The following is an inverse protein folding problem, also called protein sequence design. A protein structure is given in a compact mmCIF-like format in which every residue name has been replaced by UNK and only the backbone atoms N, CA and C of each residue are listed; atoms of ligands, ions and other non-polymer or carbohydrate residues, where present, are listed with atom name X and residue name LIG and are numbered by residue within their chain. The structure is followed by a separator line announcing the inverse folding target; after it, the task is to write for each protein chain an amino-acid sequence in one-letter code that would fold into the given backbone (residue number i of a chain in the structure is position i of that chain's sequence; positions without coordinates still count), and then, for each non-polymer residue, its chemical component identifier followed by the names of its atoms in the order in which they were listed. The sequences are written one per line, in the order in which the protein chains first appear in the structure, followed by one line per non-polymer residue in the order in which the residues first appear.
data_IF_873822329468
#
_entry.id   IF_873822329468
#
_cell.length_a   1.000
_cell.length_b   1.000
_cell.length_c   1.000
_cell.angle_alpha   90.00
_cell.angle_beta   90.00
_cell.angle_gamma   90.00
#
_symmetry.space_group_name_H-M   'P 1'
#
loop_
_entity.id
_entity.type
_entity.pdbx_description
1 polymer ?
#
# COMPACT_ATOMS: atom_id res chain seq x y z
N UNK A 1 8.94 25.43 14.07
CA UNK A 1 9.08 25.03 12.69
C UNK A 1 10.21 26.17 12.39
N UNK A 2 11.26 25.67 11.91
CA UNK A 2 12.02 27.07 10.93
C UNK A 2 11.06 27.45 9.89
N UNK A 3 11.47 29.00 9.83
CA UNK A 3 10.68 29.75 8.80
C UNK A 3 10.66 28.98 7.22
N UNK A 4 10.13 28.80 6.40
CA UNK A 4 10.42 28.28 5.69
C UNK A 4 10.59 29.48 4.49
N UNK A 5 11.93 29.41 3.71
CA UNK A 5 12.21 30.63 2.61
C UNK A 5 11.31 30.58 1.68
N UNK A 6 10.41 32.10 1.25
CA UNK A 6 10.26 32.04 -0.01
C UNK A 6 10.31 31.14 -0.98
N UNK A 7 11.55 31.43 -1.83
CA UNK A 7 12.20 30.38 -2.60
C UNK A 7 12.19 29.44 -2.22
N UNK A 8 11.93 28.60 -1.41
CA UNK A 8 11.46 27.19 -0.95
C UNK A 8 10.40 26.99 -1.36
N UNK A 9 9.29 27.78 -0.93
CA UNK A 9 7.68 27.94 -1.28
C UNK A 9 7.51 28.26 -2.68
N UNK A 10 8.07 28.69 -3.36
CA UNK A 10 8.04 28.95 -5.16
C UNK A 10 8.58 27.25 -5.79
N UNK A 11 9.46 26.62 -5.42
CA UNK A 11 10.00 25.63 -5.51
C UNK A 11 8.88 24.48 -5.58
N UNK A 12 8.98 24.07 -4.58
CA UNK A 12 7.92 23.60 -4.09
C UNK A 12 6.60 23.32 -4.73
N UNK A 13 5.84 24.89 -4.99
CA UNK A 13 4.71 24.72 -5.86
C UNK A 13 4.96 24.48 -7.51
N UNK A 14 6.48 24.66 -7.78
CA UNK A 14 6.38 24.39 -9.24
C UNK A 14 6.83 22.71 -9.28
N UNK A 15 7.18 21.94 -8.74
CA UNK A 15 6.71 20.38 -8.03
C UNK A 15 5.54 19.83 -8.13
N UNK A 16 4.93 21.05 -7.43
CA UNK A 16 3.12 20.45 -7.40
C UNK A 16 2.54 20.52 -9.10
N UNK A 17 2.75 21.74 -9.62
CA UNK A 17 2.62 21.83 -10.96
C UNK A 17 2.67 20.65 -11.58
N UNK A 18 3.84 19.90 -11.45
CA UNK A 18 4.82 18.65 -12.59
C UNK A 18 3.85 17.50 -11.88
N UNK A 19 3.75 17.31 -10.34
CA UNK A 19 2.91 16.23 -10.01
C UNK A 19 1.30 16.34 -10.28
N UNK A 20 0.81 17.89 -10.66
CA UNK A 20 -0.68 18.11 -10.71
C UNK A 20 -0.78 17.37 -12.67
N UNK A 21 0.41 17.52 -13.61
CA UNK A 21 0.58 17.10 -14.90
C UNK A 21 0.63 15.50 -14.65
N UNK A 22 0.99 14.82 -13.92
CA UNK A 22 1.38 13.39 -13.79
C UNK A 22 0.09 12.83 -13.29
N UNK A 23 -0.99 13.53 -12.54
CA UNK A 23 -1.58 13.22 -11.68
C UNK A 23 -2.89 11.63 -12.61
N UNK A 24 -2.97 12.28 -13.90
CA UNK A 24 -3.61 11.34 -14.65
C UNK A 24 -2.94 9.90 -14.90
N UNK A 25 -1.55 9.33 -14.37
CA UNK A 25 -1.10 8.23 -14.80
C UNK A 25 -1.17 8.05 -12.95
N UNK A 26 -0.92 8.68 -12.15
CA UNK A 26 -0.51 8.65 -10.71
C UNK A 26 -1.64 7.86 -10.04
N UNK A 27 -3.00 8.16 -10.61
CA UNK A 27 -4.42 8.09 -10.21
C UNK A 27 -4.77 6.88 -10.00
N UNK A 28 -4.47 6.27 -11.55
CA UNK A 28 -5.22 4.71 -11.28
C UNK A 28 -3.98 4.15 -10.59
N UNK A 29 -2.83 3.94 -10.60
CA UNK A 29 -2.07 3.85 -9.89
C UNK A 29 -1.91 4.64 -8.36
N UNK A 30 -2.86 5.28 -7.52
CA UNK A 30 -3.20 5.38 -6.36
C UNK A 30 -4.04 4.35 -5.89
N UNK A 31 -4.97 4.01 -6.46
CA UNK A 31 -5.93 2.70 -5.62
C UNK A 31 -4.91 1.47 -5.59
N UNK A 32 -3.59 1.35 -5.95
CA UNK A 32 -2.67 0.54 -5.95
C UNK A 32 -1.69 0.84 -5.44
N UNK A 33 -1.09 2.06 -5.23
CA UNK A 33 0.20 2.72 -4.58
C UNK A 33 0.03 3.93 -3.66
N UNK A 34 0.43 4.29 -2.72
CA UNK A 34 0.23 4.92 -1.63
C UNK A 34 0.57 6.70 -2.02
N UNK A 35 0.94 6.35 -3.42
CA UNK A 35 2.30 7.64 -3.97
C UNK A 35 1.46 8.86 -4.10
N UNK A 36 0.44 9.32 -4.42
CA UNK A 36 0.10 10.70 -4.17
C UNK A 36 0.21 11.75 -2.62
N UNK A 37 -0.68 10.77 -2.14
CA UNK A 37 -0.65 11.28 -0.17
C UNK A 37 0.91 11.03 0.24
N UNK A 38 1.82 10.59 -0.17
CA UNK A 38 2.91 10.29 0.11
C UNK A 38 3.62 11.48 -0.10
N UNK A 39 3.79 11.94 -1.33
CA UNK A 39 4.44 12.91 -2.30
C UNK A 39 3.95 13.88 -1.44
N UNK A 40 2.60 14.52 -1.23
CA UNK A 40 1.59 15.56 -0.69
C UNK A 40 2.13 15.96 0.87
N UNK A 41 2.35 14.35 1.34
CA UNK A 41 3.66 14.85 2.56
C UNK A 41 4.81 15.06 2.64
N UNK A 42 5.58 14.25 1.71
CA UNK A 42 6.69 14.57 1.36
C UNK A 42 7.32 15.99 1.04
N UNK A 43 6.24 17.05 0.00
CA UNK A 43 5.75 18.30 -0.44
C UNK A 43 6.10 19.45 1.27
N UNK A 44 5.05 18.74 1.71
CA UNK A 44 4.69 19.38 3.42
C UNK A 44 6.10 19.41 3.72
N UNK A 45 7.11 18.55 4.47
CA UNK A 45 8.01 18.16 5.03
C UNK A 45 9.11 19.14 4.42
N UNK A 46 9.14 18.67 3.23
CA UNK A 46 10.54 19.42 2.25
C UNK A 46 10.24 21.01 2.14
N UNK A 47 9.04 21.68 1.75
CA UNK A 47 8.88 22.83 1.21
C UNK A 47 7.67 23.64 2.27
N UNK A 48 6.95 23.23 2.95
CA UNK A 48 6.30 23.40 3.98
C UNK A 48 4.99 23.24 3.32
N UNK A 49 3.86 23.80 4.47
CA UNK A 49 2.46 23.74 4.06
C UNK A 49 1.60 24.17 2.92
N UNK A 50 1.97 25.75 2.50
CA UNK A 50 1.38 26.01 1.60
C UNK A 50 1.65 25.59 0.17
N UNK A 51 2.91 25.17 -0.05
CA UNK A 51 3.13 24.05 -1.24
C UNK A 51 2.41 22.96 -1.68
N UNK A 52 2.46 22.31 -0.12
CA UNK A 52 1.11 20.87 0.27
C UNK A 52 -0.26 21.62 -0.37
N UNK A 53 -0.27 21.99 0.35
CA UNK A 53 -1.71 22.90 -0.15
C UNK A 53 -2.25 23.33 -1.75
N UNK A 54 -1.46 23.87 -1.90
CA UNK A 54 -1.56 24.25 -3.41
C UNK A 54 -1.07 23.63 -4.31
N UNK A 55 -0.22 22.51 -4.09
CA UNK A 55 0.25 21.17 -5.07
C UNK A 55 -1.37 19.98 -4.62
N UNK A 56 -2.10 20.00 -3.58
CA UNK A 56 -3.65 19.24 -3.47
C UNK A 56 -4.68 20.12 -4.23
N UNK A 57 -4.35 21.09 -4.46
CA UNK A 57 -5.81 21.98 -5.06
C UNK A 57 -5.55 22.04 -6.30
N UNK A 58 -4.46 21.58 -7.10
CA UNK A 58 -4.04 21.26 -8.66
C UNK A 58 -3.92 19.96 -8.60
N UNK A 59 -3.66 19.16 -7.91
CA UNK A 59 -3.60 17.77 -7.96
C UNK A 59 -5.38 17.21 -8.19
N UNK A 60 -6.01 17.37 -7.48
CA UNK A 60 -7.59 17.76 -7.15
C UNK A 60 -8.11 18.36 -8.32
N UNK A 61 -7.46 19.25 -9.22
CA UNK A 61 -8.44 19.84 -10.47
C UNK A 61 -8.08 19.27 -11.52
N UNK A 62 -6.60 18.69 -11.65
CA UNK A 62 -6.25 18.02 -13.28
C UNK A 62 -6.85 16.59 -12.49
N UNK A 63 -7.28 16.29 -11.73
CA UNK A 63 -8.37 14.87 -11.66
C UNK A 63 -9.44 15.11 -12.24
N UNK A 64 -10.36 16.33 -11.52
CA UNK A 64 -11.53 16.86 -12.13
C UNK A 64 -11.32 16.85 -13.61
N UNK A 65 -10.54 17.72 -13.82
CA UNK A 65 -10.92 18.10 -15.53
C UNK A 65 -10.38 17.13 -16.63
N UNK A 66 -10.35 15.53 -16.09
CA UNK A 66 -10.01 13.96 -16.96
C UNK A 66 -10.96 13.12 -16.38
N UNK A 67 -10.85 13.32 -15.42
CA UNK A 67 -12.28 12.15 -15.18
C UNK A 67 -13.54 12.44 -14.26
N UNK A 68 -13.92 13.88 -14.45
CA UNK A 68 -14.92 14.21 -13.84
C UNK A 68 -15.51 14.31 -12.56
N UNK A 69 -16.15 14.17 -11.96
CA UNK A 69 -16.96 14.49 -10.42
C UNK A 69 -15.86 12.80 -9.86
N UNK A 70 -15.45 12.33 -10.46
CA UNK A 70 -15.21 10.56 -9.86
C UNK A 70 -13.57 11.15 -9.58
N UNK A 71 -13.08 11.73 -10.19
CA UNK A 71 -11.48 12.19 -10.82
C UNK A 71 -11.63 13.38 -9.12
N UNK A 72 -12.76 14.35 -8.79
CA UNK A 72 -12.47 14.90 -7.60
C UNK A 72 -13.02 14.19 -6.48
N UNK A 73 -13.82 13.01 -6.36
CA UNK A 73 -13.59 12.43 -5.15
C UNK A 73 -12.78 11.55 -4.80
N UNK A 74 -12.06 10.74 -5.68
CA UNK A 74 -10.81 10.24 -5.84
C UNK A 74 -9.24 10.95 -5.10
N UNK A 75 -8.98 12.82 -5.95
CA UNK A 75 -8.75 13.73 -5.25
C UNK A 75 -8.69 13.69 -3.84
N UNK A 76 -10.16 13.98 -3.35
CA UNK A 76 -10.16 14.39 -2.14
C UNK A 76 -10.08 13.49 -1.10
N UNK A 77 -10.97 12.39 -0.87
CA UNK A 77 -10.80 11.25 -0.26
C UNK A 77 -9.83 10.15 -0.13
N UNK A 78 -9.04 10.01 -1.27
CA UNK A 78 -8.14 8.88 -1.58
C UNK A 78 -6.32 9.67 -1.46
N UNK A 79 -6.54 11.07 -1.39
CA UNK A 79 -4.89 11.65 -1.50
C UNK A 79 -5.21 12.53 -0.78
N UNK A 80 -6.31 13.81 -0.31
CA UNK A 80 -6.01 14.90 0.12
C UNK A 80 -6.41 14.58 2.04
N UNK A 81 -7.58 13.68 2.00
CA UNK A 81 -7.88 13.20 3.56
C UNK A 81 -6.79 12.34 4.32
N UNK A 82 -6.04 11.48 3.41
CA UNK A 82 -5.12 11.06 4.45
C UNK A 82 -3.87 11.89 4.34
N UNK A 83 -3.68 13.00 3.36
CA UNK A 83 -2.12 13.81 3.46
C UNK A 83 -2.57 14.82 4.84
N UNK A 84 -3.96 15.37 4.44
CA UNK A 84 -3.69 16.59 5.34
C UNK A 84 -4.44 15.84 6.96
N UNK A 85 -4.56 14.36 7.29
CA UNK A 85 -4.56 14.02 8.71
C UNK A 85 -3.16 13.92 9.11
N UNK A 86 -2.14 13.32 8.22
CA UNK A 86 -0.67 13.20 8.37
C UNK A 86 0.18 15.02 8.41
N UNK A 87 -0.42 15.33 7.75
CA UNK A 87 -0.09 17.11 8.16
C UNK A 87 -0.37 17.23 9.73
N UNK A 88 -1.39 17.37 10.23
CA UNK A 88 -2.28 17.80 11.46
C UNK A 88 -1.38 17.00 12.36
N UNK A 89 -1.22 15.44 12.30
CA UNK A 89 -0.03 14.61 13.68
C UNK A 89 1.25 14.65 13.36
N UNK A 90 1.80 15.32 12.49
CA UNK A 90 3.52 16.18 12.17
C UNK A 90 3.70 17.32 12.94
N UNK A 91 2.17 18.25 12.51
CA UNK A 91 2.18 19.66 13.06
C UNK A 91 2.03 19.28 14.64
N UNK A 92 1.25 18.58 14.85
CA UNK A 92 1.07 18.02 16.64
C UNK A 92 2.39 17.91 17.07
N UNK A 93 2.75 17.23 16.28
CA UNK A 93 4.59 16.31 16.62
C UNK A 93 3.91 14.89 17.85
N UNK A 94 2.80 14.81 17.23
CA UNK A 94 2.20 13.28 17.69
C UNK A 94 3.08 12.37 17.48
N UNK A 95 2.93 11.27 18.47
CA UNK A 95 3.77 10.50 18.58
C UNK A 95 3.84 9.49 17.40
N UNK A 96 5.47 8.51 17.21
CA UNK A 96 5.60 7.68 15.70
C UNK A 96 4.57 6.80 15.10
N UNK A 97 4.06 5.93 16.67
CA UNK A 97 3.14 4.88 16.17
C UNK A 97 1.69 5.75 16.27
N UNK A 98 1.04 6.67 16.32
CA UNK A 98 -0.05 7.48 16.51
C UNK A 98 0.11 8.20 15.59
N UNK A 99 1.33 8.75 13.94
CA UNK A 99 1.43 8.78 13.22
C UNK A 99 0.66 7.84 11.91
N UNK A 100 1.57 6.83 12.11
CA UNK A 100 1.37 5.71 11.31
C UNK A 100 -0.10 5.12 11.04
N UNK A 101 -0.81 4.65 12.82
CA UNK A 101 -1.80 4.45 12.50
C UNK A 101 -3.20 5.59 11.97
N UNK A 102 -2.97 6.60 12.51
CA UNK A 102 -3.92 7.69 11.90
C UNK A 102 -3.87 7.97 10.82
N UNK A 103 -2.58 8.06 9.74
CA UNK A 103 -2.32 7.38 8.44
C UNK A 103 -3.33 6.17 7.52
N UNK A 104 -2.98 5.44 8.18
CA UNK A 104 -3.66 4.27 8.26
C UNK A 104 -5.23 4.52 8.25
N UNK A 105 -5.80 4.89 9.01
CA UNK A 105 -7.06 4.75 9.16
C UNK A 105 -7.86 6.15 8.34
N UNK A 106 -6.83 7.33 8.06
CA UNK A 106 -7.52 7.92 7.20
C UNK A 106 -7.90 7.50 5.79
N UNK A 107 -6.41 6.74 5.31
CA UNK A 107 -7.00 5.71 4.27
C UNK A 107 -7.98 5.27 4.14
N UNK A 108 -8.34 4.30 4.44
CA UNK A 108 -9.21 3.66 5.06
C UNK A 108 -10.85 3.97 4.77
N UNK A 109 -11.12 5.03 6.16
CA UNK A 109 -12.32 6.29 5.58
C UNK A 109 -12.12 6.93 4.33
N UNK A 110 -11.26 7.33 3.72
CA UNK A 110 -11.23 8.26 2.35
C UNK A 110 -11.48 7.39 1.64
N UNK A 111 -10.83 6.11 1.37
CA UNK A 111 -11.44 4.47 0.59
C UNK A 111 -12.82 4.02 0.73
N UNK A 112 -13.62 4.19 1.92
CA UNK A 112 -14.90 3.95 2.35
C UNK A 112 -15.80 4.94 1.82
N UNK A 113 -15.13 5.91 1.48
CA UNK A 113 -16.16 7.30 1.38
C UNK A 113 -15.73 7.54 -0.23
N UNK A 114 -14.50 6.98 -0.94
CA UNK A 114 -14.65 6.79 -2.63
C UNK A 114 -15.52 5.85 -2.81
N UNK A 115 -15.23 4.86 -2.46
CA UNK A 115 -16.16 4.00 -2.88
C UNK A 115 -17.90 3.84 -2.48
N UNK A 116 -18.26 4.29 -1.65
CA UNK A 116 -19.83 4.65 -1.07
C UNK A 116 -20.23 6.05 -2.31
N UNK A 117 -19.66 7.64 -2.08
CA UNK A 117 -19.86 8.25 -3.12
C UNK A 117 -19.88 7.73 -4.76
N UNK A 118 -18.99 7.12 -5.10
CA UNK A 118 -18.81 6.88 -6.24
C UNK A 118 -19.56 5.67 -7.02
N UNK A 119 -20.10 4.91 -6.25
CA UNK A 119 -21.03 3.98 -6.02
C UNK A 119 -22.89 4.38 -6.29
N UNK A 120 -22.92 5.67 -5.19
CA UNK A 120 -24.03 5.82 -5.14
C UNK A 120 -23.80 7.01 -6.39
N UNK A 121 -23.29 7.69 -7.00
CA UNK A 121 -23.07 8.66 -8.14
C UNK A 121 -22.98 7.51 -9.54
N UNK A 122 -22.51 6.97 -9.72
CA UNK A 122 -22.41 6.56 -10.88
C UNK A 122 -23.05 4.76 -10.81
N UNK A 123 -24.17 4.60 -10.11
CA UNK A 123 -24.83 3.31 -9.80
C UNK A 123 -24.43 2.10 -9.76
N UNK A 124 -22.55 2.19 -10.34
CA UNK A 124 -22.21 0.96 -10.38
C UNK A 124 -21.21 0.67 -9.39
N UNK A 125 -20.57 -0.91 -9.28
CA UNK A 125 -19.16 -1.46 -8.65
C UNK A 125 -18.00 -0.52 -9.18
N UNK A 126 -16.89 -0.19 -8.49
CA UNK A 126 -15.88 0.30 -8.95
C UNK A 126 -15.31 -0.67 -9.80
N UNK A 127 -15.34 -2.21 -9.96
CA UNK A 127 -14.67 -2.85 -10.36
C UNK A 127 -15.33 -3.00 -12.56
N UNK A 128 -16.72 -2.70 -11.90
CA UNK A 128 -17.66 -2.26 -12.84
C UNK A 128 -17.38 -1.36 -14.08
N UNK A 129 -16.81 0.08 -12.97
CA UNK A 129 -17.04 1.20 -13.55
C UNK A 129 -15.33 1.38 -14.30
N UNK A 130 -14.61 0.64 -14.07
CA UNK A 130 -12.97 0.63 -14.45
C UNK A 130 -13.43 -0.34 -15.84
N UNK A 131 -14.24 -1.49 -15.31
CA UNK A 131 -14.03 -2.69 -16.44
C UNK A 131 -14.79 -1.94 -17.88
N UNK A 132 -15.57 -0.37 -17.52
CA UNK A 132 -16.35 -0.21 -18.63
C UNK A 132 -15.46 1.03 -19.31
N UNK A 133 -14.62 2.18 -18.50
CA UNK A 133 -14.06 2.39 -18.71
C UNK A 133 -12.76 2.56 -19.71
N UNK A 134 -12.09 0.85 -19.14
CA UNK A 134 -10.86 0.21 -20.45
C UNK A 134 -11.60 -0.35 -21.56
N UNK A 135 -13.17 -1.04 -21.28
CA UNK A 135 -13.54 -0.83 -22.94
C UNK A 135 -13.42 0.32 -23.35
N UNK A 136 -14.41 1.58 -23.04
CA UNK A 136 -14.27 2.70 -23.75
C UNK A 136 -12.81 3.10 -24.13
N UNK A 137 -11.56 2.39 -23.96
CA UNK A 137 -10.72 2.86 -24.19
C UNK A 137 -10.23 2.15 -24.97
N UNK A 138 -10.11 1.11 -25.09
CA UNK A 138 -10.32 0.05 -26.30
C UNK A 138 -11.10 -0.09 -27.57
N UNK A 139 -12.21 0.25 -27.08
CA UNK A 139 -13.23 0.87 -28.66
C UNK A 139 -12.88 1.59 -29.35
N UNK A 140 -11.76 3.09 -28.57
CA UNK A 140 -11.59 3.99 -29.41
C UNK A 140 -10.42 3.82 -30.05
N UNK A 141 -9.56 2.66 -29.93
CA UNK A 141 -8.48 2.61 -30.66
C UNK A 141 -8.51 1.40 -31.83
N UNK A 142 -7.63 2.08 -32.95
CA UNK A 142 -7.61 1.31 -33.96
C UNK A 142 -7.69 0.09 -33.98
N UNK A 143 -8.53 -0.68 -35.13
CA UNK A 143 -8.38 -2.11 -34.73
C UNK A 143 -7.31 -3.13 -34.56
N UNK A 144 -6.34 -2.41 -35.41
CA UNK A 144 -4.89 -3.42 -34.75
C UNK A 144 -4.02 -3.32 -33.77
N UNK A 145 -4.16 -2.46 -32.95
CA UNK A 145 -3.80 -2.05 -31.20
C UNK A 145 -5.11 -2.32 -30.60
N UNK A 146 -6.10 -2.97 -31.09
CA UNK A 146 -6.87 -3.70 -30.39
C UNK A 146 -6.90 -5.06 -30.22
N UNK A 147 -6.34 -5.57 -31.39
CA UNK A 147 -6.17 -6.75 -31.73
C UNK A 147 -5.07 -7.27 -31.07
N UNK A 148 -4.08 -6.52 -31.02
CA UNK A 148 -2.66 -6.52 -29.99
C UNK A 148 -2.79 -6.89 -29.03
N UNK A 149 -3.79 -6.16 -28.04
CA UNK A 149 -4.32 -5.88 -27.13
C UNK A 149 -4.70 -7.45 -26.91
N UNK A 150 -5.88 -7.63 -27.53
CA UNK A 150 -6.40 -9.19 -26.58
C UNK A 150 -4.97 -10.54 -27.10
N UNK A 151 -4.82 -10.18 -28.38
CA UNK A 151 -3.60 -11.14 -28.20
C UNK A 151 -2.53 -11.47 -26.86
N UNK A 152 -2.15 -10.32 -26.26
CA UNK A 152 -1.16 -9.67 -24.97
C UNK A 152 -1.58 -10.60 -24.27
N UNK A 153 -3.48 -10.33 -23.78
CA UNK A 153 -4.14 -10.25 -22.45
C UNK A 153 -4.85 -12.04 -23.21
N UNK A 154 -4.54 -12.73 -23.91
CA UNK A 154 -5.06 -13.92 -24.50
C UNK A 154 -4.08 -15.18 -24.11
N UNK A 155 -2.77 -14.29 -24.18
CA UNK A 155 -1.20 -15.21 -23.97
C UNK A 155 -1.18 -15.71 -22.20
N UNK A 156 -1.89 -14.60 -21.44
CA UNK A 156 -1.77 -14.79 -19.96
C UNK A 156 -3.08 -15.34 -19.40
N UNK A 157 -4.19 -15.14 -20.32
CA UNK A 157 -5.56 -15.04 -18.95
C UNK A 157 -6.56 -15.64 -19.45
N UNK A 158 -6.91 -15.67 -21.00
CA UNK A 158 -8.18 -16.38 -21.61
C UNK A 158 -8.14 -17.63 -21.65
N UNK A 159 -9.16 -18.54 -20.95
CA UNK A 159 -9.86 -19.73 -21.22
C UNK A 159 -8.83 -20.06 -22.88
N UNK A 160 -8.44 -21.41 -23.43
CA UNK A 160 -7.92 -22.10 -24.45
C UNK A 160 -9.59 -21.16 -25.66
N UNK A 161 -9.65 -20.62 -26.07
CA UNK A 161 -10.59 -20.03 -27.22
C UNK A 161 -10.67 -20.66 -28.33
N UNK A 162 -9.43 -21.42 -28.80
CA UNK A 162 -9.43 -22.24 -30.22
C UNK A 162 -9.34 -20.74 -30.81
N UNK A 163 -8.81 -19.80 -30.91
CA UNK A 163 -8.45 -18.72 -32.11
C UNK A 163 -7.07 -18.88 -31.89
N UNK A 164 -6.85 -18.51 -33.19
CA UNK A 164 -4.87 -18.34 -33.49
C UNK A 164 -4.75 -16.89 -33.34
N UNK A 165 -5.13 -16.56 -31.96
CA UNK A 165 -4.36 -14.99 -31.52
C UNK A 165 -3.22 -14.56 -32.37
N UNK A 166 -1.99 -15.50 -33.20
CA UNK A 166 -0.64 -15.50 -33.08
C UNK A 166 -0.50 -15.29 -35.07
N UNK A 167 -1.04 -15.71 -35.65
CA UNK A 167 -1.32 -15.31 -36.88
C UNK A 167 -2.37 -14.62 -38.02
N UNK A 168 -3.22 -13.84 -36.94
CA UNK A 168 -4.38 -13.37 -38.49
C UNK A 168 -4.62 -12.32 -37.71
N UNK A 169 -5.33 -10.85 -38.76
CA UNK A 169 -6.13 -10.05 -38.24
C UNK A 169 -7.33 -10.07 -37.87
N UNK A 170 -8.12 -10.16 -36.63
CA UNK A 170 -9.05 -10.72 -36.07
C UNK A 170 -10.31 -10.37 -37.18
N UNK A 171 -11.39 -10.91 -37.38
CA UNK A 171 -12.52 -10.29 -37.73
C UNK A 171 -13.41 -9.93 -36.71
N UNK A 172 -14.09 -8.88 -37.13
CA UNK A 172 -15.06 -7.84 -36.46
C UNK A 172 -15.82 -8.47 -35.11
N UNK A 173 -16.14 -9.49 -35.90
CA UNK A 173 -16.69 -10.60 -34.95
C UNK A 173 -16.52 -11.08 -33.69
N UNK A 174 -15.13 -12.05 -34.59
CA UNK A 174 -14.23 -12.62 -33.23
C UNK A 174 -13.37 -11.55 -32.53
N UNK A 175 -13.40 -10.26 -32.77
CA UNK A 175 -13.04 -8.85 -32.02
C UNK A 175 -13.70 -9.23 -31.05
N UNK A 176 -14.75 -8.86 -31.12
CA UNK A 176 -16.08 -8.62 -30.46
C UNK A 176 -15.77 -9.73 -29.30
N UNK A 177 -16.31 -10.34 -29.20
CA UNK A 177 -16.26 -12.36 -28.54
C UNK A 177 -15.32 -12.02 -27.93
N UNK A 178 -13.97 -11.94 -28.12
CA UNK A 178 -12.83 -11.78 -27.23
C UNK A 178 -12.64 -10.75 -26.53
N UNK A 179 -13.02 -9.75 -26.81
CA UNK A 179 -13.24 -8.47 -26.09
C UNK A 179 -14.30 -8.51 -24.78
N UNK A 180 -15.55 -9.50 -25.21
CA UNK A 180 -15.93 -9.47 -23.79
C UNK A 180 -15.56 -10.59 -23.29
N UNK A 181 -15.06 -11.80 -23.78
CA UNK A 181 -14.22 -12.33 -22.60
C UNK A 181 -13.22 -11.65 -21.95
N UNK A 182 -12.56 -11.13 -22.75
CA UNK A 182 -11.15 -10.39 -22.14
C UNK A 182 -11.77 -9.31 -20.56
N UNK A 183 -12.93 -8.84 -21.52
CA UNK A 183 -13.58 -7.81 -19.84
C UNK A 183 -14.25 -8.69 -18.72
N UNK A 184 -14.64 -9.74 -19.31
CA UNK A 184 -15.14 -10.29 -18.02
C UNK A 184 -14.62 -10.97 -17.10
N UNK A 185 -13.15 -11.31 -17.73
CA UNK A 185 -11.96 -11.95 -17.05
C UNK A 185 -11.68 -11.22 -16.12
N UNK A 186 -11.34 -9.69 -16.98
CA UNK A 186 -10.94 -8.46 -16.06
C UNK A 186 -11.68 -8.02 -14.70
N UNK A 187 -12.63 -8.31 -15.44
CA UNK A 187 -13.48 -7.60 -14.44
C UNK A 187 -13.65 -8.82 -13.03
N UNK A 188 -13.78 -10.20 -13.40
CA UNK A 188 -13.28 -11.09 -12.25
C UNK A 188 -12.27 -11.05 -11.74
N UNK A 189 -10.92 -10.92 -12.42
CA UNK A 189 -9.62 -10.40 -11.42
C UNK A 189 -9.64 -9.37 -10.85
N UNK A 190 -10.02 -8.20 -11.20
CA UNK A 190 -10.41 -6.97 -10.71
C UNK A 190 -11.51 -7.18 -9.50
N UNK A 191 -12.72 -7.91 -9.60
CA UNK A 191 -13.74 -7.88 -8.16
C UNK A 191 -13.00 -8.87 -7.03
N UNK A 192 -11.86 -9.70 -7.55
CA UNK A 192 -11.06 -10.66 -6.32
C UNK A 192 -9.83 -9.95 -5.82
N UNK A 193 -9.45 -9.15 -6.70
CA UNK A 193 -8.05 -8.51 -6.52
C UNK A 193 -8.50 -6.65 -5.45
N UNK A 194 -9.43 -6.09 -5.96
CA UNK A 194 -9.54 -4.65 -5.44
C UNK A 194 -9.30 -4.69 -3.90
N UNK A 195 -10.02 -5.60 -3.04
CA UNK A 195 -9.96 -5.73 -1.60
C UNK A 195 -8.70 -5.62 -1.29
N UNK A 196 -7.95 -6.76 -1.93
CA UNK A 196 -6.33 -7.04 -1.17
C UNK A 196 -5.76 -5.43 -1.64
N UNK A 197 -5.77 -5.22 -2.73
CA UNK A 197 -4.99 -3.93 -3.38
C UNK A 197 -5.29 -2.47 -2.54
N UNK A 198 -6.86 -3.11 -1.83
CA UNK A 198 -7.67 -1.54 -1.14
C UNK A 198 -6.66 -1.81 0.33
N UNK A 199 -6.44 -3.00 0.71
CA UNK A 199 -6.16 -3.44 2.20
C UNK A 199 -4.71 -3.01 2.13
N UNK A 200 -4.05 -3.24 1.38
CA UNK A 200 -2.32 -2.81 0.53
C UNK A 200 -2.32 -1.57 0.68
N UNK A 201 -3.26 -0.57 0.09
CA UNK A 201 -3.10 0.76 0.01
C UNK A 201 -3.27 0.95 1.23
N UNK A 202 -3.91 0.87 2.24
CA UNK A 202 -4.29 1.27 3.71
C UNK A 202 -2.79 1.15 4.43
N UNK A 203 -2.22 -0.39 4.14
CA UNK A 203 -1.37 -0.47 5.24
C UNK A 203 0.09 0.34 4.53
N UNK A 204 0.09 0.48 3.62
CA UNK A 204 1.60 1.11 3.18
C UNK A 204 1.31 2.95 3.60
N UNK A 205 0.14 3.30 3.62
CA UNK A 205 0.14 4.18 3.37
C UNK A 205 0.09 4.50 4.90
N UNK A 206 0.11 4.08 5.90
CA UNK A 206 0.21 4.14 7.39
C UNK A 206 1.47 4.34 7.39
N UNK A 207 2.05 2.82 6.89
CA UNK A 207 3.74 2.73 7.37
C UNK A 207 4.97 4.17 6.28
N UNK A 208 4.60 4.38 5.06
CA UNK A 208 5.11 5.18 4.43
C UNK A 208 4.39 6.80 4.73
N UNK A 209 3.63 7.06 4.73
CA UNK A 209 3.16 8.31 5.06
C UNK A 209 2.99 8.50 6.73
N UNK A 210 3.58 7.59 7.83
CA UNK A 210 4.25 8.23 8.84
C UNK A 210 5.35 8.15 8.44
N UNK A 211 6.53 7.03 8.04
CA UNK A 211 7.70 7.07 8.23
C UNK A 211 8.20 7.94 7.66
N UNK A 212 7.98 8.66 6.18
CA UNK A 212 8.98 9.22 5.30
C UNK A 212 8.99 10.87 5.75
N UNK A 213 8.02 11.54 5.64
CA UNK A 213 7.99 13.18 6.07
C UNK A 213 8.49 13.14 7.66
N UNK A 214 8.11 12.31 8.04
CA UNK A 214 9.01 11.79 9.91
C UNK A 214 10.39 12.14 9.89
N UNK A 215 11.05 10.94 8.68
CA UNK A 215 12.43 10.74 8.89
C UNK A 215 12.88 12.14 7.99
N UNK A 216 12.20 13.14 7.36
CA UNK A 216 12.49 14.35 6.69
C UNK A 216 12.89 15.14 7.61
N UNK A 217 11.72 15.64 8.48
CA UNK A 217 11.46 16.09 9.27
C UNK A 217 12.74 16.13 10.54
N UNK A 218 12.74 14.86 11.00
CA UNK A 218 13.96 14.51 12.30
C UNK A 218 15.19 14.91 11.58
N UNK A 219 15.71 14.68 10.59
CA UNK A 219 16.95 15.23 9.43
C UNK A 219 17.00 16.66 9.77
N UNK A 220 16.33 17.71 9.43
CA UNK A 220 15.63 18.54 9.51
C UNK A 220 15.83 19.50 11.26
N UNK A 221 16.42 18.42 12.15
CA UNK A 221 16.47 18.83 13.59
C UNK A 221 14.76 19.47 14.20
N UNK A 222 13.76 19.11 13.59
CA UNK A 222 12.15 19.34 14.05
C UNK A 222 12.16 18.97 15.67
N UNK A 223 12.51 18.15 15.87
CA UNK A 223 12.34 17.80 17.38
C UNK A 223 11.32 16.20 17.27
N UNK A 224 10.91 16.08 16.49
CA UNK A 224 10.23 15.31 16.21
C UNK A 224 10.55 13.48 16.69
N UNK A 225 9.45 12.65 16.91
CA UNK A 225 10.02 11.35 17.49
C UNK A 225 10.38 10.28 15.96
N UNK A 226 11.09 9.78 15.59
CA UNK A 226 11.08 8.56 14.74
C UNK A 226 11.77 7.66 15.07
N UNK A 227 11.50 6.35 14.70
CA UNK A 227 12.04 5.46 14.62
C UNK A 227 12.52 4.51 13.43
N UNK A 228 14.09 4.43 13.07
CA UNK A 228 14.54 3.61 11.89
C UNK A 228 14.21 2.41 11.89
N UNK A 229 14.17 2.00 10.72
CA UNK A 229 13.98 0.67 10.57
C UNK A 229 14.52 -0.44 11.16
N UNK A 230 15.66 -0.64 11.79
CA UNK A 230 16.44 -1.34 13.07
C UNK A 230 15.25 -1.83 13.82
N UNK A 231 14.95 -0.36 14.35
CA UNK A 231 13.50 -0.35 15.34
C UNK A 231 12.17 -0.92 15.21
N UNK A 232 12.01 -1.28 13.90
CA UNK A 232 10.46 -1.40 13.80
C UNK A 232 10.54 -3.37 14.19
N UNK A 233 9.92 -3.44 15.04
CA UNK A 233 9.63 -4.60 15.24
C UNK A 233 8.06 -4.99 15.50
N UNK A 234 6.80 -5.83 15.14
CA UNK A 234 5.74 -6.08 15.60
C UNK A 234 5.67 -6.78 17.50
N UNK A 235 4.72 -6.02 17.87
CA UNK A 235 4.59 -6.36 19.30
C UNK A 235 3.79 -7.41 18.96
N UNK A 236 3.51 -8.60 20.38
CA UNK A 236 3.17 -9.62 20.12
C UNK A 236 1.75 -10.07 19.81
N UNK A 237 0.79 -8.83 20.30
CA UNK A 237 -0.80 -8.53 19.43
C UNK A 237 -0.67 -8.69 18.09
N UNK A 238 0.44 -7.69 17.39
CA UNK A 238 0.31 -7.46 16.46
C UNK A 238 0.50 -8.82 15.60
N UNK A 239 1.78 -8.84 15.95
CA UNK A 239 2.09 -10.72 15.73
C UNK A 239 1.53 -12.17 15.66
N UNK A 240 0.65 -11.99 16.55
CA UNK A 240 -0.49 -13.26 16.75
C UNK A 240 -1.60 -12.75 15.71
N UNK A 241 -2.50 -11.17 15.55
CA UNK A 241 -3.36 -11.09 14.40
C UNK A 241 -2.43 -11.34 13.13
N UNK A 242 -1.00 -11.12 12.82
CA UNK A 242 -0.80 -11.59 11.33
C UNK A 242 -0.46 -13.12 11.35
N UNK A 243 -0.17 -13.85 12.51
CA UNK A 243 -0.37 -15.23 11.90
C UNK A 243 -1.79 -15.76 11.77
N UNK A 244 -3.17 -15.22 12.74
CA UNK A 244 -4.24 -15.74 12.74
C UNK A 244 -4.02 -14.89 11.02
N UNK A 245 -4.38 -13.84 10.63
CA UNK A 245 -3.98 -13.61 8.76
C UNK A 245 -3.81 -14.52 8.15
N UNK A 246 -2.73 -14.88 8.54
CA UNK A 246 -1.90 -15.63 7.25
C UNK A 246 -2.83 -17.10 7.69
N UNK A 247 -2.95 -17.50 9.34
CA UNK A 247 -3.82 -19.07 9.14
C UNK A 247 -5.35 -19.16 7.94
N UNK A 248 -5.94 -17.87 8.32
CA UNK A 248 -6.70 -17.48 7.86
C UNK A 248 -7.25 -17.48 6.40
N UNK A 249 -6.00 -17.12 5.51
CA UNK A 249 -5.99 -17.09 4.66
C UNK A 249 -5.78 -18.42 4.11
N UNK A 250 -4.85 -19.61 4.48
CA UNK A 250 -4.63 -20.80 4.35
C UNK A 250 -5.87 -21.39 4.47
N UNK A 251 -6.71 -21.54 5.21
CA UNK A 251 -8.17 -21.55 5.52
C UNK A 251 -9.01 -21.59 4.19
N UNK A 252 -9.01 -20.36 3.91
CA UNK A 252 -9.90 -20.00 2.75
C UNK A 252 -9.03 -20.54 1.46
N UNK A 253 -7.85 -20.52 0.97
CA UNK A 253 -6.87 -21.49 0.21
C UNK A 253 -7.67 -22.63 0.05
N UNK A 254 -7.85 -23.48 0.96
CA UNK A 254 -7.74 -24.85 1.01
C UNK A 254 -9.20 -25.31 1.16
N UNK A 255 -9.97 -24.49 2.14
CA UNK A 255 -11.67 -25.10 2.30
C UNK A 255 -12.70 -24.09 1.95
N UNK A 256 -12.23 -23.44 1.18
CA UNK A 256 -13.00 -22.51 0.63
C UNK A 256 -13.26 -22.64 -1.13
N UNK A 257 -14.43 -23.61 -1.20
CA UNK A 257 -14.40 -23.71 -2.21
C UNK A 257 -15.54 -22.68 -3.16
N UNK A 258 -15.82 -21.93 -2.49
CA UNK A 258 -16.54 -20.61 -2.99
C UNK A 258 -15.99 -19.64 -3.43
N UNK A 259 -16.23 -19.10 -4.81
CA UNK A 259 -15.88 -18.18 -5.21
C UNK A 259 -16.13 -16.38 -4.74
N UNK A 260 -17.14 -16.57 -3.62
CA UNK A 260 -17.48 -15.48 -2.49
C UNK A 260 -16.39 -15.15 -1.48
N UNK A 261 -15.42 -16.35 -1.45
CA UNK A 261 -14.89 -16.38 -0.21
C UNK A 261 -13.07 -16.13 -0.65
N UNK A 262 -12.73 -16.34 -1.92
CA UNK A 262 -11.46 -15.87 -2.61
C UNK A 262 -11.06 -14.59 -2.37
N UNK A 263 -12.12 -13.49 -2.70
CA UNK A 263 -11.16 -11.81 -2.02
C UNK A 263 -11.02 -12.01 -0.50
N UNK A 264 -11.52 -12.68 0.44
CA UNK A 264 -11.00 -12.80 1.78
C UNK A 264 -9.79 -13.37 2.14
N UNK A 265 -9.40 -14.44 1.41
CA UNK A 265 -8.00 -14.76 1.25
C UNK A 265 -7.00 -14.01 0.84
N UNK A 266 -7.24 -13.75 -0.56
CA UNK A 266 -6.04 -12.18 -1.24
C UNK A 266 -6.18 -10.98 0.34
N UNK A 267 -7.30 -10.44 0.72
CA UNK A 267 -7.23 -9.96 1.73
C UNK A 267 -6.34 -10.03 2.94
N UNK A 268 -6.68 -11.21 3.69
CA UNK A 268 -5.86 -12.13 4.71
C UNK A 268 -4.58 -12.04 4.86
N UNK A 269 -4.23 -12.76 3.41
CA UNK A 269 -2.60 -12.73 3.17
C UNK A 269 -2.09 -11.38 2.47
N UNK A 270 -2.80 -10.79 2.38
CA UNK A 270 -2.01 -9.18 1.94
C UNK A 270 -1.42 -8.45 3.13
N UNK A 271 -2.27 -8.54 4.20
CA UNK A 271 -2.56 -8.18 5.54
C UNK A 271 -1.16 -8.69 6.58
N UNK A 272 -1.01 -10.19 6.15
CA UNK A 272 -0.18 -10.93 6.98
C UNK A 272 1.50 -10.63 6.46
N UNK A 273 1.25 -10.75 4.75
CA UNK A 273 2.34 -10.74 3.95
C UNK A 273 3.00 -9.23 4.24
N UNK A 274 2.69 -7.98 4.10
CA UNK A 274 2.75 -7.11 4.56
C UNK A 274 3.36 -6.43 6.12
N UNK A 275 2.98 -7.05 6.97
CA UNK A 275 3.24 -6.94 8.58
C UNK A 275 4.31 -8.05 8.80
N UNK A 276 4.56 -8.90 7.90
CA UNK A 276 6.11 -10.03 8.04
C UNK A 276 7.13 -9.75 7.11
N UNK A 277 6.79 -8.34 5.81
CA UNK A 277 7.66 -7.95 5.38
C UNK A 277 8.12 -6.60 6.52
N UNK A 278 7.33 -5.94 6.68
CA UNK A 278 7.99 -4.70 7.67
C UNK A 278 8.78 -5.55 8.74
N UNK A 279 8.39 -6.76 9.81
CA UNK A 279 9.24 -7.56 10.36
C UNK A 279 10.75 -7.60 9.67
N UNK A 280 10.21 -8.12 8.78
CA UNK A 280 11.36 -8.57 7.93
C UNK A 280 13.05 -7.57 7.69
N UNK A 281 12.25 -6.40 7.10
CA UNK A 281 12.93 -5.43 6.52
C UNK A 281 13.82 -5.03 8.17
N UNK A 282 13.33 -5.11 9.37
CA UNK A 282 13.53 -4.58 10.45
C UNK A 282 14.58 -5.41 10.93
N UNK A 283 14.62 -7.02 10.85
CA UNK A 283 15.49 -7.85 11.02
C UNK A 283 16.55 -7.77 10.05
N UNK A 284 16.68 -7.66 8.66
CA UNK A 284 17.51 -7.44 8.21
C UNK A 284 18.39 -6.65 8.56
N UNK A 285 17.93 -5.37 8.98
CA UNK A 285 18.33 -3.83 9.16
C UNK A 285 18.97 -3.57 10.48
N UNK A 286 18.49 -4.96 11.22
CA UNK A 286 19.28 -5.31 12.82
C UNK A 286 20.72 -5.63 12.24
N UNK A 287 20.63 -6.81 11.48
CA UNK A 287 21.46 -7.69 10.88
C UNK A 287 22.47 -7.02 10.31
N UNK A 288 22.53 -6.00 9.24
CA UNK A 288 23.31 -5.42 8.58
C UNK A 288 24.15 -4.38 9.88
N UNK A 289 23.37 -3.81 10.32
CA UNK A 289 24.16 -2.99 11.44
C UNK A 289 24.71 -3.37 12.34
N UNK A 290 24.53 -4.67 12.49
CA UNK A 290 25.36 -5.74 13.79
C UNK A 290 26.69 -6.17 12.84
N UNK A 291 26.51 -6.04 11.29
CA UNK A 291 27.83 -6.65 10.96
C UNK A 291 28.30 -5.28 10.06
N UNK A 292 28.31 -4.02 10.81
CA UNK A 292 28.70 -2.97 10.77
C UNK A 292 28.67 -2.23 9.47
N UNK A 293 27.60 -2.57 8.75
CA UNK A 293 27.37 -1.95 6.89
C UNK A 293 27.27 -0.65 7.30
N UNK A 294 27.49 0.40 6.12
CA UNK A 294 27.20 1.55 5.78
C UNK A 294 25.66 1.92 5.76
N UNK A 295 25.16 3.20 6.29
CA UNK A 295 23.82 3.37 6.08
C UNK A 295 23.15 3.20 4.78
N UNK A 296 24.25 3.35 3.84
CA UNK A 296 24.25 3.58 2.09
C UNK A 296 23.49 2.41 1.58
N UNK A 297 24.55 1.51 2.07
CA UNK A 297 24.47 0.13 1.86
C UNK A 297 23.42 -0.77 2.57
N UNK A 298 23.14 -0.78 3.26
CA UNK A 298 21.46 -0.54 4.54
C UNK A 298 20.58 -0.66 3.70
N UNK A 299 20.10 0.76 2.88
CA UNK A 299 19.30 1.23 2.24
C UNK A 299 19.06 0.59 0.79
N UNK A 300 20.15 0.29 0.52
CA UNK A 300 20.05 -0.45 -0.78
C UNK A 300 19.68 -1.51 -0.77
N UNK A 301 20.35 -2.45 -0.15
CA UNK A 301 19.99 -4.08 0.50
C UNK A 301 18.27 -4.12 0.92
N UNK A 302 17.82 -3.21 1.57
CA UNK A 302 16.38 -3.01 1.90
C UNK A 302 16.14 -3.26 0.62
N UNK A 303 16.33 -1.90 -0.25
CA UNK A 303 15.07 -1.65 -1.40
C UNK A 303 15.65 -2.84 -2.63
N UNK A 304 16.67 -3.67 -2.56
CA UNK A 304 16.72 -4.60 -3.81
C UNK A 304 15.68 -5.57 -2.78
N UNK A 305 15.81 -6.21 -1.64
CA UNK A 305 15.32 -7.08 -1.13
C UNK A 305 13.92 -6.92 -1.19
N UNK A 306 12.98 -5.83 -1.16
CA UNK A 306 11.77 -5.05 -1.22
C UNK A 306 11.12 -5.18 -2.71
N UNK A 307 12.16 -4.73 -3.14
CA UNK A 307 12.19 -5.02 -5.09
C UNK A 307 11.87 -6.25 -5.20
N UNK A 308 12.65 -7.15 -4.98
CA UNK A 308 12.82 -8.33 -5.44
C UNK A 308 11.14 -9.44 -4.65
N UNK A 309 11.05 -8.60 -3.37
CA UNK A 309 9.82 -8.92 -2.81
C UNK A 309 8.56 -9.12 -4.19
N UNK A 310 8.42 -7.69 -4.41
CA UNK A 310 7.30 -7.45 -5.28
C UNK A 310 6.87 -8.32 -6.65
N UNK A 311 8.72 -8.52 -7.09
CA UNK A 311 8.94 -9.38 -8.09
C UNK A 311 7.96 -10.73 -8.01
N UNK A 312 7.97 -11.26 -6.83
CA UNK A 312 7.52 -12.49 -6.64
C UNK A 312 6.14 -12.30 -6.23
N UNK A 313 5.27 -12.29 -7.48
CA UNK A 313 3.71 -11.98 -7.62
C UNK A 313 3.08 -12.94 -6.86
N UNK A 314 3.70 -14.35 -6.49
CA UNK A 314 2.76 -15.39 -6.82
C UNK A 314 3.87 -16.49 -5.24
N UNK A 315 3.87 -15.82 -4.75
CA UNK A 315 4.34 -16.55 -3.47
C UNK A 315 4.71 -15.73 -2.09
N UNK A 316 4.81 -16.57 -1.03
CA UNK A 316 5.32 -15.23 0.23
C UNK A 316 6.48 -15.08 0.21
N UNK A 317 7.10 -13.76 -0.29
CA UNK A 317 8.35 -13.03 0.15
C UNK A 317 9.32 -13.41 0.79
N UNK A 318 10.67 -13.60 0.19
CA UNK A 318 11.62 -14.24 1.52
C UNK A 318 12.08 -12.76 2.47
N UNK A 319 11.64 -11.35 1.85
CA UNK A 319 11.15 -10.81 3.39
C UNK A 319 9.89 -11.29 4.32
N UNK A 320 8.73 -11.70 3.84
CA UNK A 320 7.67 -12.00 4.81
C UNK A 320 8.37 -13.28 5.60
N UNK A 321 9.30 -14.33 5.02
CA UNK A 321 9.40 -15.40 5.51
C UNK A 321 10.44 -14.84 7.04
N UNK A 322 11.61 -14.25 6.33
CA UNK A 322 12.69 -13.66 7.42
C UNK A 322 11.78 -13.08 8.75
N UNK A 323 10.88 -11.96 8.11
CA UNK A 323 9.29 -11.80 8.92
C UNK A 323 8.94 -12.71 9.58
N UNK A 324 8.65 -13.58 9.65
CA UNK A 324 8.01 -14.86 10.50
C UNK A 324 8.72 -15.31 11.69
N UNK A 325 10.03 -15.65 10.75
CA UNK A 325 10.83 -15.86 11.67
C UNK A 325 11.58 -15.83 12.37
N UNK A 326 12.03 -14.23 12.38
CA UNK A 326 12.39 -13.10 13.61
C UNK A 326 11.12 -12.56 14.54
N UNK A 327 9.91 -12.65 13.82
CA UNK A 327 8.43 -12.23 15.00
C UNK A 327 8.33 -13.66 15.71
N UNK A 328 8.73 -14.79 14.96
CA UNK A 328 8.40 -16.09 16.58
C UNK A 328 9.61 -16.22 16.98
N UNK A 329 11.11 -16.50 16.40
CA UNK A 329 12.46 -16.82 17.37
C UNK A 329 13.05 -15.73 17.32
N UNK A 330 12.72 -14.73 17.02
CA UNK A 330 13.75 -13.55 16.81
C UNK A 330 14.01 -12.94 18.71
N UNK A 331 15.03 -12.21 18.70
CA UNK A 331 15.39 -11.81 20.39
C UNK A 331 14.01 -11.01 20.91
N UNK A 332 13.57 -10.21 19.64
CA UNK A 332 12.40 -9.42 20.35
C UNK A 332 10.89 -10.11 19.95
N UNK A 333 11.20 -11.90 19.57
CA UNK A 333 9.89 -12.60 19.48
C UNK A 333 8.98 -13.20 19.93
N UNK A 334 7.75 -13.53 19.93
CA UNK A 334 6.99 -14.49 20.69
C UNK A 334 7.51 -15.08 21.90
N UNK A 335 8.33 -16.37 21.32
CA UNK A 335 9.29 -17.11 22.38
C UNK A 335 9.71 -16.72 23.32
N UNK A 336 11.16 -15.34 22.66
CA UNK A 336 11.42 -14.93 23.74
C UNK A 336 10.66 -14.00 25.04
N UNK A 337 9.84 -13.47 24.52
CA UNK A 337 9.07 -13.09 25.13
C UNK A 337 8.29 -13.63 26.09
N UNK A 338 7.66 -14.49 25.91
CA UNK A 338 7.22 -16.09 27.18
C UNK A 338 8.33 -16.57 27.42
N UNK A 339 9.39 -16.72 27.11
CA UNK A 339 10.29 -16.95 28.16
C UNK A 339 10.75 -16.05 29.24
N UNK A 340 11.03 -14.78 29.33
CA UNK A 340 10.88 -13.75 29.87
C UNK A 340 9.73 -13.07 30.71
N UNK A 341 8.55 -13.37 30.57
CA UNK A 341 7.54 -13.78 31.21
C UNK A 341 7.52 -14.45 32.32
N UNK A 342 7.93 -15.96 31.88
CA UNK A 342 8.20 -17.28 32.75
C UNK A 342 8.83 -16.64 33.62
N UNK A 343 10.44 -16.15 33.42
CA UNK A 343 11.58 -15.75 34.65
C UNK A 343 10.91 -14.48 35.40
N UNK A 344 10.41 -13.60 34.96
CA UNK A 344 9.62 -12.85 35.64
C UNK A 344 8.92 -13.30 37.05
N UNK A 345 7.68 -13.89 36.28
CA UNK A 345 6.90 -14.78 37.28
C UNK A 345 7.42 -15.83 38.07
N UNK A 346 8.47 -16.23 38.03
CA UNK A 346 8.94 -16.81 39.03
C UNK A 346 9.55 -16.29 39.95
N UNK A 347 10.70 -15.16 39.40
CA UNK A 347 11.38 -14.25 40.71
C UNK A 347 10.31 -13.70 41.10
N UNK A 348 9.09 -13.07 41.12
CA UNK A 348 8.15 -12.85 41.78
C UNK A 348 7.00 -13.28 42.60
N UNK A 349 7.12 -14.72 42.61
CA UNK A 349 7.01 -16.03 43.27
C UNK A 349 7.64 -15.84 44.12
N UNK A 350 9.11 -16.40 44.01
CA UNK A 350 10.22 -16.70 45.21
C UNK A 350 10.37 -15.31 45.84
N UNK A 351 10.49 -14.19 45.41
CA UNK A 351 10.31 -12.92 46.03
C UNK A 351 8.97 -12.66 47.37
N UNK A 352 7.82 -13.57 47.46
CA UNK A 352 6.77 -13.67 47.93
C UNK A 352 7.35 -14.69 48.88
N UNK A 353 7.64 -15.87 48.54
CA UNK A 353 8.12 -17.51 49.63
C UNK A 353 9.29 -16.43 50.61
N UNK A 354 10.20 -15.02 50.41
CA UNK A 354 10.75 -15.46 51.28
C UNK A 354 10.75 -14.06 51.98
N UNK A 355 9.45 -13.52 51.24
CA UNK A 355 8.75 -12.44 52.77
C UNK A 355 7.91 -12.88 53.99
N UNK A 356 7.90 -14.45 53.95
CA UNK A 356 6.79 -14.67 55.26
C UNK A 356 7.86 -15.56 56.34
N UNK A 357 8.96 -15.23 56.09
CA UNK A 357 10.17 -16.40 57.54
C UNK A 357 10.63 -15.28 58.15
#
# INVERSE_FOLDING_TARGET
MKHYSLGRTVAGCAIGVGMALCMPFLLPLSVVIVVPALLLLALFAAFGPVSAAVSAVLCVASAGSLFGAVGIYAGLFVMVLPAAVGCVLLWRKAGYALRMKGALIAQAVGLAAFLGITTLTVGMSLADAFTQFVYGQISAMPAGFADYYLAMMGAIQLPETGIDLLHGVLSAQERAELMEQALATQNNVLKLGLPGMLASSCLYTGILCGHVPSRMLARRGAGLEHWGVHKWHLGRDATIFAILCFVTSLYFLVFSRSSAAAPAYIVFDTIANIAFTMQGMGAVDRMCLKSGQSRTKRAWILVGLFALSQLTQFGISVLALVGIASAVWGSQGLLAQHRQRRRERRNDDNNHDEGEF
#
